data_IF_114563385358
#
_entry.id   IF_114563385358
#
_cell.length_a   1.000
_cell.length_b   1.000
_cell.length_c   1.000
_cell.angle_alpha   90.00
_cell.angle_beta   90.00
_cell.angle_gamma   90.00
#
_symmetry.space_group_name_H-M   'P 1'
#
loop_
_entity.id
_entity.type
_entity.pdbx_description
1 polymer ?
#
# COMPACT_ATOMS: atom_id res chain seq x y z
N UNK A 1 -2.75 -1.51 -28.50
CA UNK A 1 -2.82 -2.31 -27.35
C UNK A 1 -5.13 -2.49 -27.00
N UNK A 2 -5.22 -3.41 -27.46
CA UNK A 2 -6.84 -3.75 -27.73
C UNK A 2 -7.00 -4.11 -26.40
N UNK A 3 -8.59 -3.09 -26.09
CA UNK A 3 -8.82 -3.57 -25.34
C UNK A 3 -9.69 -4.50 -24.74
N UNK A 4 -9.39 -5.52 -23.96
CA UNK A 4 -10.19 -6.60 -24.07
C UNK A 4 -11.29 -6.40 -22.79
N UNK A 5 -12.64 -6.39 -23.39
CA UNK A 5 -13.90 -6.45 -22.72
C UNK A 5 -14.24 -7.31 -21.36
N UNK A 6 -13.88 -5.80 -19.99
CA UNK A 6 -13.81 -6.50 -18.64
C UNK A 6 -15.04 -7.61 -18.67
N UNK A 7 -14.74 -8.71 -17.91
CA UNK A 7 -16.23 -9.40 -17.99
C UNK A 7 -17.32 -9.25 -17.04
N UNK A 8 -18.68 -9.69 -16.83
CA UNK A 8 -19.44 -8.67 -16.41
C UNK A 8 -19.60 -9.15 -14.65
N UNK A 9 -18.12 -10.00 -14.36
CA UNK A 9 -17.79 -10.52 -13.01
C UNK A 9 -16.76 -8.77 -12.47
N UNK A 10 -16.23 -8.18 -13.40
CA UNK A 10 -15.39 -7.63 -13.29
C UNK A 10 -16.17 -5.90 -13.54
N UNK A 11 -17.03 -5.81 -13.67
CA UNK A 11 -18.25 -4.80 -13.10
C UNK A 11 -19.24 -4.95 -12.15
N UNK A 12 -19.16 -6.00 -11.21
CA UNK A 12 -19.72 -6.38 -9.95
C UNK A 12 -18.77 -6.32 -8.79
N UNK A 13 -17.54 -5.46 -9.12
CA UNK A 13 -16.76 -4.68 -7.77
C UNK A 13 -17.76 -3.63 -6.92
N UNK A 14 -18.01 -3.68 -6.22
CA UNK A 14 -18.49 -2.40 -5.31
C UNK A 14 -20.41 -2.31 -6.24
N UNK A 15 -20.84 -3.17 -6.27
CA UNK A 15 -22.31 -2.71 -6.66
C UNK A 15 -23.20 -2.29 -5.66
N UNK A 16 -22.42 -2.11 -4.32
CA UNK A 16 -23.18 -1.57 -3.43
C UNK A 16 -22.37 -0.55 -2.94
N UNK A 17 -22.76 0.46 -2.62
CA UNK A 17 -21.15 1.19 -1.49
C UNK A 17 -20.78 0.33 -0.46
N UNK A 18 -19.55 0.42 -0.75
CA UNK A 18 -18.55 -0.37 0.58
C UNK A 18 -18.64 -0.08 1.88
N UNK A 19 -19.46 -1.31 2.59
CA UNK A 19 -19.43 -0.93 4.11
C UNK A 19 -18.36 -1.69 5.04
N UNK A 20 -17.88 -1.27 5.86
CA UNK A 20 -16.44 -1.59 6.37
C UNK A 20 -16.09 -0.79 7.40
N UNK A 21 -15.41 -1.32 8.28
CA UNK A 21 -14.66 -0.46 9.08
C UNK A 21 -12.76 -0.23 8.66
N UNK A 22 -12.91 1.23 9.25
CA UNK A 22 -10.97 1.47 8.96
C UNK A 22 -10.55 2.05 9.95
N UNK A 23 -9.16 2.32 10.33
CA UNK A 23 -8.83 2.35 11.76
C UNK A 23 -7.88 3.69 12.05
N UNK A 24 -8.65 4.78 11.06
CA UNK A 24 -8.09 6.15 11.35
C UNK A 24 -9.03 7.07 12.52
N UNK A 25 -10.07 6.82 13.00
CA UNK A 25 -10.59 7.44 13.32
C UNK A 25 -10.27 7.34 15.19
N UNK A 26 -10.30 5.93 15.21
CA UNK A 26 -9.59 5.37 16.62
C UNK A 26 -8.37 5.17 16.94
N UNK A 27 -7.20 5.23 15.93
CA UNK A 27 -5.85 5.03 15.92
C UNK A 27 -4.81 5.73 15.27
N UNK A 28 -5.49 6.39 14.34
CA UNK A 28 -4.63 7.24 13.02
C UNK A 28 -3.61 6.44 12.49
N UNK A 29 -2.48 6.88 12.25
CA UNK A 29 -1.29 5.84 12.12
C UNK A 29 -0.52 4.67 13.12
N UNK A 30 -1.40 4.75 14.27
CA UNK A 30 -0.61 3.64 14.86
C UNK A 30 -0.87 2.34 15.27
N UNK A 31 -2.27 2.31 14.42
CA UNK A 31 -2.45 0.66 15.01
C UNK A 31 -1.57 -0.51 14.65
N UNK A 32 -1.33 -1.41 15.79
CA UNK A 32 -0.88 -2.97 15.78
C UNK A 32 -1.29 -3.57 14.92
N UNK A 33 -0.99 -4.83 14.57
CA UNK A 33 -1.87 -6.07 14.03
C UNK A 33 -2.44 -7.04 14.59
N UNK A 34 -2.25 -6.89 16.26
CA UNK A 34 -3.13 -7.45 17.02
C UNK A 34 -4.50 -6.55 17.27
N UNK A 35 -4.38 -5.06 17.15
CA UNK A 35 -5.75 -4.25 17.45
C UNK A 35 -6.62 -4.39 16.95
N UNK A 36 -5.89 -4.09 15.17
CA UNK A 36 -6.46 -4.68 14.02
C UNK A 36 -7.29 -5.87 14.21
N UNK A 37 -6.66 -6.81 14.34
CA UNK A 37 -7.40 -8.78 14.44
C UNK A 37 -8.59 -8.52 14.88
N UNK A 38 -8.89 -8.25 16.29
CA UNK A 38 -9.62 -7.60 17.29
C UNK A 38 -10.62 -6.75 16.87
N UNK A 39 -10.03 -5.59 16.24
CA UNK A 39 -11.42 -5.18 15.16
C UNK A 39 -12.08 -5.73 14.22
N UNK A 40 -11.21 -6.82 13.55
CA UNK A 40 -12.00 -7.39 12.70
C UNK A 40 -12.56 -8.70 12.98
N UNK A 41 -12.44 -8.97 14.03
CA UNK A 41 -13.17 -10.20 14.81
C UNK A 41 -14.52 -9.53 15.26
N UNK A 42 -14.65 -8.85 15.99
CA UNK A 42 -16.10 -8.12 15.96
C UNK A 42 -16.36 -7.59 14.79
N UNK A 43 -16.03 -6.93 13.75
CA UNK A 43 -17.04 -6.81 12.30
C UNK A 43 -17.43 -7.88 12.01
N UNK A 44 -16.86 -8.82 12.12
CA UNK A 44 -17.15 -10.86 11.56
C UNK A 44 -18.22 -11.19 12.39
N UNK A 45 -17.69 -10.95 13.65
CA UNK A 45 -19.12 -11.84 14.37
C UNK A 45 -20.55 -10.60 14.84
N UNK A 46 -19.91 -9.61 14.86
CA UNK A 46 -21.27 -8.48 14.69
C UNK A 46 -21.72 -7.47 13.50
N UNK A 47 -20.93 -7.12 12.54
CA UNK A 47 -21.42 -6.20 11.60
C UNK A 47 -21.96 -6.59 10.42
N UNK A 48 -20.99 -8.15 10.14
CA UNK A 48 -21.24 -8.68 8.43
C UNK A 48 -22.47 -9.01 8.23
N UNK A 49 -23.18 -9.67 9.79
CA UNK A 49 -24.85 -9.99 9.16
C UNK A 49 -25.53 -8.53 8.88
N UNK A 50 -24.90 -7.51 8.71
CA UNK A 50 -25.40 -6.23 8.45
C UNK A 50 -24.76 -5.87 7.22
N UNK A 51 -24.11 -6.26 5.98
CA UNK A 51 -23.72 -6.30 5.25
C UNK A 51 -22.48 -5.53 5.61
N UNK A 52 -21.35 -5.27 6.98
CA UNK A 52 -20.04 -4.87 6.20
C UNK A 52 -19.02 -5.88 6.60
N UNK A 53 -18.60 -5.88 5.17
CA UNK A 53 -17.39 -6.59 4.85
C UNK A 53 -15.83 -5.92 4.81
N UNK A 54 -15.87 -5.01 4.83
CA UNK A 54 -14.21 -4.82 4.48
C UNK A 54 -13.56 -4.04 5.84
N UNK A 55 -12.70 -4.26 6.07
CA UNK A 55 -11.32 -3.64 7.39
C UNK A 55 -10.36 -3.12 6.95
N UNK A 56 -9.86 -2.23 6.98
CA UNK A 56 -9.01 -1.11 6.54
C UNK A 56 -8.23 -0.71 6.91
N UNK A 57 -6.60 -0.95 6.93
CA UNK A 57 -5.32 -0.71 7.42
C UNK A 57 -5.40 0.85 7.35
N UNK A 58 -5.45 2.09 7.59
CA UNK A 58 -5.51 3.13 7.17
C UNK A 58 -4.06 3.89 7.42
N UNK A 59 -3.71 4.92 7.06
CA UNK A 59 -2.12 5.26 6.25
C UNK A 59 -1.56 5.37 7.53
N UNK A 60 -0.20 5.42 6.64
CA UNK A 60 1.16 4.93 7.47
C UNK A 60 1.60 3.62 8.24
N UNK A 61 0.65 2.45 7.47
CA UNK A 61 1.65 1.11 8.10
C UNK A 61 2.92 0.74 7.92
N UNK A 62 3.23 1.76 6.78
CA UNK A 62 4.94 1.11 6.68
C UNK A 62 5.73 2.16 7.71
N UNK A 63 5.14 2.85 8.39
CA UNK A 63 5.77 3.89 9.30
C UNK A 63 6.50 3.25 10.73
N UNK A 64 7.30 3.52 10.75
CA UNK A 64 8.02 2.74 12.23
C UNK A 64 7.47 3.39 13.47
N UNK A 65 7.04 2.95 14.16
CA UNK A 65 5.89 3.61 15.44
C UNK A 65 7.48 3.28 16.66
N UNK A 66 8.31 4.34 16.68
CA UNK A 66 9.57 4.48 17.37
C UNK A 66 9.85 5.83 17.93
N UNK A 67 10.87 6.65 19.09
CA UNK A 67 10.52 7.76 19.24
C UNK A 67 11.13 8.75 17.91
N UNK A 68 10.48 9.64 17.95
CA UNK A 68 10.95 10.71 17.23
C UNK A 68 9.53 10.63 15.60
N UNK A 69 9.10 9.26 15.52
CA UNK A 69 8.16 9.03 14.34
C UNK A 69 6.94 9.43 14.82
N UNK A 70 6.08 10.48 13.51
CA UNK A 70 5.18 10.83 13.89
C UNK A 70 4.64 11.21 12.08
N UNK A 71 3.03 11.77 12.18
CA UNK A 71 2.41 11.67 10.71
C UNK A 71 3.23 12.39 9.60
N UNK A 72 4.44 13.18 9.89
CA UNK A 72 5.13 14.10 8.83
C UNK A 72 6.71 13.81 9.04
N UNK A 73 7.54 12.87 9.93
CA UNK A 73 8.58 12.63 9.68
C UNK A 73 9.05 11.81 8.90
N UNK A 74 10.50 12.50 8.20
CA UNK A 74 11.22 11.81 7.25
C UNK A 74 12.25 10.47 7.98
N UNK A 75 12.63 9.25 7.32
CA UNK A 75 13.45 8.51 7.73
C UNK A 75 12.79 7.05 8.75
N UNK A 76 11.44 7.42 8.72
CA UNK A 76 11.00 6.41 9.56
C UNK A 76 10.17 5.14 9.24
N UNK A 77 10.06 5.57 7.22
CA UNK A 77 9.31 4.49 6.49
C UNK A 77 9.98 3.24 6.29
N UNK A 78 9.30 2.30 6.09
CA UNK A 78 10.11 1.15 5.92
C UNK A 78 9.88 0.67 3.90
N UNK A 79 10.71 0.78 3.43
CA UNK A 79 10.95 0.53 2.11
C UNK A 79 11.32 -0.78 1.30
N UNK A 80 11.38 -1.45 0.41
CA UNK A 80 11.93 -2.62 0.13
C UNK A 80 12.84 -2.14 -1.04
N UNK A 81 13.82 -2.78 -1.46
CA UNK A 81 15.13 -2.36 -2.40
C UNK A 81 14.81 -1.48 -3.55
N UNK A 82 13.55 -1.50 -3.72
CA UNK A 82 12.71 -0.99 -4.91
C UNK A 82 12.19 0.43 -4.80
N UNK A 83 12.24 0.70 -3.35
CA UNK A 83 11.01 1.90 -3.10
C UNK A 83 9.59 1.68 -3.16
N UNK A 84 9.29 0.16 -2.72
CA UNK A 84 7.82 0.49 -2.15
C UNK A 84 7.65 0.30 -0.77
N UNK A 85 6.71 0.91 -0.22
CA UNK A 85 6.44 0.60 0.97
C UNK A 85 5.64 -1.14 1.89
N UNK A 86 6.88 -1.04 2.29
CA UNK A 86 6.41 -2.52 3.26
C UNK A 86 6.17 -2.43 4.90
N UNK A 87 5.10 -3.12 5.30
CA UNK A 87 4.88 -3.40 6.63
C UNK A 87 5.77 -2.42 8.03
N UNK A 88 5.67 -2.33 8.78
CA UNK A 88 6.51 -2.09 9.79
C UNK A 88 6.64 -3.59 10.06
N UNK A 89 7.56 -3.97 10.58
CA UNK A 89 7.44 -5.67 10.94
C UNK A 89 7.35 -5.27 12.79
N UNK A 90 7.40 -4.11 13.66
CA UNK A 90 7.49 -3.87 15.26
C UNK A 90 6.08 -3.75 15.32
N UNK A 91 4.80 -2.98 13.91
CA UNK A 91 3.85 -3.03 14.71
C UNK A 91 3.12 -4.30 13.78
N UNK A 92 3.69 -4.88 12.51
CA UNK A 92 3.30 -6.28 12.04
C UNK A 92 3.96 -7.32 11.79
N UNK A 93 3.80 -7.45 13.16
CA UNK A 93 4.83 -9.44 12.41
C UNK A 93 4.74 -10.24 11.75
N UNK A 94 3.63 -10.55 11.34
CA UNK A 94 3.47 -11.12 10.36
C UNK A 94 4.18 -10.93 9.31
N UNK A 95 4.24 -9.69 8.87
CA UNK A 95 5.28 -9.19 7.61
C UNK A 95 6.42 -9.85 7.44
N UNK A 96 7.37 -10.42 8.73
CA UNK A 96 8.59 -10.57 8.62
C UNK A 96 9.08 -11.57 7.72
N UNK A 97 10.10 -11.60 7.23
CA UNK A 97 10.29 -12.57 6.29
C UNK A 97 10.07 -12.03 4.56
N UNK A 98 9.11 -10.87 4.22
CA UNK A 98 9.21 -10.24 3.34
C UNK A 98 7.75 -10.77 2.97
N UNK A 99 7.19 -11.20 3.52
CA UNK A 99 5.78 -11.52 3.52
C UNK A 99 4.35 -10.42 3.43
N UNK A 100 5.27 -9.13 3.63
CA UNK A 100 4.11 -7.72 3.67
C UNK A 100 2.86 -8.35 4.44
N UNK A 101 1.79 -8.06 3.53
CA UNK A 101 0.23 -8.10 4.07
C UNK A 101 -0.32 -9.22 3.82
N UNK A 102 0.25 -10.63 3.12
CA UNK A 102 -0.67 -12.01 2.69
C UNK A 102 -0.99 -12.62 3.98
N UNK A 103 -0.52 -12.50 5.14
CA UNK A 103 -0.93 -13.41 6.20
C UNK A 103 -2.31 -12.89 6.98
N UNK A 104 -1.89 -11.06 7.01
CA UNK A 104 -2.64 -10.28 7.34
C UNK A 104 -4.43 -10.24 6.67
N UNK A 105 -4.42 -10.41 5.73
CA UNK A 105 -4.99 -10.38 4.33
C UNK A 105 -5.80 -12.02 4.60
N UNK A 106 -4.46 -13.27 4.22
CA UNK A 106 -5.44 -14.30 4.90
C UNK A 106 -6.13 -14.84 6.21
N UNK A 107 -5.83 -13.83 7.55
CA UNK A 107 -7.02 -14.05 8.44
C UNK A 107 -7.83 -13.28 7.92
N UNK A 108 -7.83 -12.17 7.60
CA UNK A 108 -8.96 -11.12 7.54
C UNK A 108 -10.20 -12.14 6.25
N UNK A 109 -9.31 -12.59 5.56
CA UNK A 109 -10.73 -13.79 4.66
C UNK A 109 -10.81 -14.90 5.17
N UNK A 110 -10.24 -15.20 6.15
CA UNK A 110 -10.40 -16.30 6.71
C UNK A 110 -11.73 -16.06 7.76
N UNK A 111 -12.43 -14.69 8.20
CA UNK A 111 -13.12 -14.46 9.49
C UNK A 111 -14.53 -13.99 7.53
N UNK A 112 -14.33 -14.73 6.87
CA UNK A 112 -14.91 -13.77 5.76
C UNK A 112 -15.35 -12.30 5.72
N UNK A 113 -14.08 -11.74 5.56
CA UNK A 113 -14.11 -10.35 5.02
C UNK A 113 -13.43 -10.22 4.60
N UNK A 114 -13.33 -8.93 3.71
CA UNK A 114 -12.38 -8.01 2.87
C UNK A 114 -11.13 -7.19 3.50
N UNK A 115 -10.22 -7.30 2.79
CA UNK A 115 -8.88 -6.52 3.50
C UNK A 115 -8.81 -5.46 2.65
N UNK A 116 -8.35 -4.61 3.06
CA UNK A 116 -7.98 -3.03 2.79
C UNK A 116 -6.80 -2.32 3.26
N UNK A 117 -5.90 -1.22 2.38
CA UNK A 117 -5.03 -0.75 3.00
C UNK A 117 -5.05 0.69 2.22
N UNK A 118 -4.62 1.79 3.04
CA UNK A 118 -4.62 2.81 2.68
C UNK A 118 -3.31 3.19 2.01
N UNK A 119 -3.22 4.21 0.94
CA UNK A 119 -1.91 4.23 -0.05
C UNK A 119 -1.94 6.14 -0.05
N UNK A 120 -0.27 6.40 -0.39
CA UNK A 120 -0.52 7.94 -0.23
C UNK A 120 0.17 7.90 -1.94
N UNK A 121 -0.63 9.32 -2.72
CA UNK A 121 -0.21 8.53 -3.75
C UNK A 121 1.11 9.43 -4.48
N UNK A 122 1.57 8.19 -5.11
CA UNK A 122 2.92 8.65 -6.10
C UNK A 122 4.22 7.93 -4.97
N UNK A 123 5.73 8.46 -4.75
CA UNK A 123 6.37 8.21 -4.24
C UNK A 123 7.00 8.45 -2.96
N UNK A 124 7.55 8.01 -2.00
CA UNK A 124 8.01 8.44 -1.02
C UNK A 124 9.34 9.31 -0.97
N UNK A 125 9.33 10.43 -0.19
CA UNK A 125 10.80 11.37 -0.15
C UNK A 125 12.07 10.18 0.63
N UNK A 126 11.66 9.38 0.78
CA UNK A 126 12.61 8.37 1.58
C UNK A 126 13.19 7.44 0.40
N UNK A 127 12.56 6.98 -0.68
CA UNK A 127 12.89 6.26 -1.71
C UNK A 127 13.65 7.25 -2.63
N UNK A 128 12.57 8.29 -2.96
CA UNK A 128 13.71 9.17 -3.47
C UNK A 128 15.06 9.48 -3.66
N UNK A 129 14.94 9.62 -1.37
CA UNK A 129 16.64 10.49 -1.33
C UNK A 129 17.57 9.26 -1.10
N UNK A 130 17.18 8.02 -0.87
CA UNK A 130 17.88 6.39 -1.63
C UNK A 130 18.02 6.37 -2.68
N UNK A 131 17.46 6.98 -3.76
CA UNK A 131 17.61 6.78 -5.16
C UNK A 131 17.48 5.14 -5.79
N UNK A 132 16.33 4.80 -5.34
CA UNK A 132 16.00 3.24 -5.33
C UNK A 132 15.70 3.01 -6.69
N UNK A 133 16.45 1.72 -6.96
CA UNK A 133 15.90 1.18 -8.74
C UNK A 133 14.28 1.30 -8.75
N UNK A 134 13.60 1.52 -9.94
CA UNK A 134 12.30 0.85 -10.11
C UNK A 134 12.16 -0.24 -10.57
N UNK A 135 11.38 -1.77 -9.99
CA UNK A 135 10.85 -2.85 -10.11
C UNK A 135 10.60 -2.91 -11.74
N UNK A 136 10.97 -3.78 -12.64
CA UNK A 136 10.51 -4.15 -13.26
C UNK A 136 9.46 -5.81 -13.66
N UNK A 137 8.45 -5.54 -13.36
CA UNK A 137 7.82 -7.01 -12.96
C UNK A 137 7.88 -7.83 -13.89
N UNK A 138 7.95 -7.11 -15.49
CA UNK A 138 7.49 -8.02 -16.58
C UNK A 138 8.76 -8.30 -16.86
N UNK A 139 9.74 -8.16 -16.37
CA UNK A 139 11.38 -8.70 -17.24
C UNK A 139 12.01 -9.42 -15.76
N UNK A 140 11.76 -8.42 -14.53
CA UNK A 140 12.22 -9.02 -13.34
C UNK A 140 13.88 -8.36 -13.02
N UNK A 141 13.59 -7.26 -11.94
CA UNK A 141 14.81 -6.48 -11.90
C UNK A 141 14.69 -5.31 -12.36
N UNK A 142 15.85 -4.53 -12.59
CA UNK A 142 15.61 -3.03 -12.95
C UNK A 142 15.07 -2.85 -13.92
N UNK A 143 14.18 -1.59 -14.03
CA UNK A 143 13.46 -0.93 -15.02
C UNK A 143 14.64 -0.48 -16.17
N UNK A 144 14.93 -0.57 -17.54
CA UNK A 144 15.82 -0.52 -18.33
C UNK A 144 14.95 0.34 -19.77
N UNK A 145 14.92 1.04 -19.81
CA UNK A 145 14.37 2.10 -20.95
C UNK A 145 15.61 2.98 -21.44
N UNK A 146 15.77 2.99 -22.74
CA UNK A 146 16.52 3.84 -23.55
C UNK A 146 18.05 3.75 -23.09
N UNK A 147 18.76 2.48 -22.57
CA UNK A 147 20.02 1.87 -22.75
C UNK A 147 20.26 2.50 -21.22
N UNK A 148 19.62 2.73 -20.04
CA UNK A 148 19.84 3.08 -18.97
C UNK A 148 18.57 2.49 -17.89
N UNK A 149 19.48 2.43 -16.43
CA UNK A 149 18.53 1.92 -15.48
C UNK A 149 17.65 3.27 -15.16
N UNK A 150 16.26 3.26 -14.37
CA UNK A 150 15.52 4.03 -14.17
C UNK A 150 15.43 4.11 -12.49
N UNK A 151 15.55 5.20 -11.60
CA UNK A 151 15.50 5.26 -10.15
C UNK A 151 14.31 6.45 -9.87
N UNK A 152 14.72 6.17 -8.70
CA UNK A 152 12.92 6.83 -7.69
C UNK A 152 13.59 8.57 -7.78
N UNK A 153 14.56 8.80 -8.42
CA UNK A 153 14.89 10.39 -8.75
C UNK A 153 14.30 10.83 -10.30
N UNK A 154 14.43 10.08 -11.21
CA UNK A 154 14.51 9.99 -12.62
C UNK A 154 12.59 10.34 -12.65
N UNK A 155 11.87 9.66 -11.82
CA UNK A 155 10.12 9.28 -11.95
C UNK A 155 9.52 10.63 -10.67
N UNK A 156 10.44 11.08 -9.94
CA UNK A 156 9.98 11.95 -8.84
C UNK A 156 9.31 13.25 -9.56
N UNK A 157 8.48 14.20 -9.11
CA UNK A 157 8.13 15.45 -9.43
C UNK A 157 7.78 16.01 -7.92
N UNK A 158 9.19 16.49 -7.19
CA UNK A 158 8.80 17.43 -6.02
C UNK A 158 8.47 18.70 -6.06
N UNK A 159 8.08 19.32 -6.97
CA UNK A 159 7.46 20.23 -6.84
C UNK A 159 5.50 19.82 -6.53
N UNK A 160 5.35 18.63 -7.12
CA UNK A 160 3.94 18.16 -6.47
C UNK A 160 3.97 17.31 -5.33
N UNK A 161 4.94 17.77 -4.22
CA UNK A 161 4.37 16.83 -2.48
C UNK A 161 2.91 17.06 -2.26
N UNK A 162 3.12 16.20 -0.92
CA UNK A 162 1.61 16.21 -0.62
C UNK A 162 1.52 17.37 0.59
N UNK A 163 0.64 18.16 0.49
CA UNK A 163 0.29 19.38 1.42
C UNK A 163 0.10 19.66 2.96
N UNK A 164 -0.24 18.67 3.38
CA UNK A 164 -0.05 18.21 4.63
C UNK A 164 0.38 17.79 5.33
N UNK A 165 1.64 16.50 4.35
CA UNK A 165 2.77 15.87 4.75
C UNK A 165 4.13 15.83 3.51
N UNK A 166 4.42 17.09 3.92
CA UNK A 166 5.47 17.63 2.88
C UNK A 166 6.53 16.79 3.03
N UNK A 167 7.06 15.86 3.69
CA UNK A 167 8.36 15.36 4.19
C UNK A 167 7.94 13.60 3.83
N UNK A 168 6.45 13.61 3.58
CA UNK A 168 6.13 11.90 2.71
C UNK A 168 6.56 11.52 1.67
N UNK A 169 5.45 12.18 1.02
CA UNK A 169 5.16 11.83 -1.10
C UNK A 169 5.23 12.88 -1.82
N UNK A 170 5.45 12.52 -2.74
CA UNK A 170 5.57 13.11 -3.76
C UNK A 170 5.15 12.46 -5.12
N UNK A 171 4.59 13.55 -6.37
CA UNK A 171 3.74 12.87 -7.47
C UNK A 171 5.06 11.91 -8.43
N UNK A 172 4.65 10.87 -8.68
CA UNK A 172 5.42 9.94 -9.60
C UNK A 172 4.70 10.42 -11.13
N UNK A 173 5.94 10.38 -12.22
CA UNK A 173 5.59 11.31 -13.37
C UNK A 173 5.36 10.37 -14.34
N UNK A 174 3.80 9.89 -14.67
CA UNK A 174 3.35 8.84 -15.18
C UNK A 174 3.26 8.84 -16.82
N UNK A 175 4.19 9.97 -17.12
CA UNK A 175 4.32 10.09 -18.46
C UNK A 175 5.26 8.74 -18.94
N UNK A 176 6.60 8.97 -18.21
CA UNK A 176 7.56 8.38 -18.17
C UNK A 176 7.14 6.69 -18.31
N UNK A 177 7.74 5.57 -18.69
CA UNK A 177 7.72 4.32 -19.06
C UNK A 177 7.92 3.42 -17.53
N UNK A 178 9.25 3.90 -16.96
CA UNK A 178 9.33 4.20 -15.48
C UNK A 178 8.53 4.32 -14.47
N UNK A 179 8.13 5.43 -14.58
CA UNK A 179 6.53 5.82 -13.82
C UNK A 179 5.40 4.94 -13.98
N UNK A 180 5.11 4.58 -15.26
CA UNK A 180 4.04 3.54 -14.59
C UNK A 180 4.45 2.33 -14.12
N UNK A 181 5.89 1.78 -14.90
CA UNK A 181 6.31 0.38 -14.14
C UNK A 181 5.99 0.59 -12.68
N UNK A 182 6.48 1.96 -12.01
CA UNK A 182 6.78 2.02 -10.67
C UNK A 182 5.12 1.83 -9.72
N UNK A 183 4.15 2.15 -10.79
CA UNK A 183 2.86 2.37 -10.42
C UNK A 183 2.20 0.20 -10.41
N UNK A 184 2.88 0.09 -11.55
CA UNK A 184 2.22 -1.22 -11.68
C UNK A 184 3.08 -2.10 -10.42
N UNK A 185 4.58 -1.81 -10.07
CA UNK A 185 5.06 -2.84 -9.07
C UNK A 185 4.20 -2.57 -7.65
N UNK A 186 3.64 -1.71 -7.44
CA UNK A 186 2.86 -1.59 -6.11
C UNK A 186 1.55 -2.13 -6.16
N UNK A 187 0.93 -1.94 -7.21
CA UNK A 187 -0.42 -2.76 -7.38
C UNK A 187 -0.56 -4.09 -7.59
N UNK A 188 0.89 -4.56 -8.33
CA UNK A 188 0.91 -6.38 -8.57
C UNK A 188 1.37 -6.53 -7.04
N UNK A 189 2.27 -5.68 -6.02
CA UNK A 189 2.51 -5.52 -4.73
C UNK A 189 1.53 -6.24 -4.07
N UNK A 190 0.60 -5.39 -3.56
CA UNK A 190 -1.09 -5.53 -3.17
C UNK A 190 -1.94 -6.54 -3.72
N UNK A 191 -1.63 -7.02 -4.97
CA UNK A 191 -2.78 -7.96 -5.68
C UNK A 191 -1.79 -9.03 -4.84
N UNK A 192 -0.71 -9.40 -4.67
CA UNK A 192 -0.01 -10.58 -4.03
C UNK A 192 -0.11 -10.76 -2.55
N UNK A 193 -0.52 -9.37 -1.95
CA UNK A 193 -0.63 -9.55 -0.99
C UNK A 193 -2.39 -10.24 -0.24
N UNK A 194 -3.04 -10.15 -1.36
CA UNK A 194 -4.69 -10.26 -1.32
C UNK A 194 -5.50 -8.78 -0.92
N UNK A 195 -4.64 -7.80 -1.14
CA UNK A 195 -6.09 -6.98 -0.90
C UNK A 195 -7.19 -6.62 -1.38
N UNK A 196 -8.29 -6.48 -1.37
CA UNK A 196 -9.68 -6.12 -2.10
C UNK A 196 -9.86 -4.93 -2.34
N UNK A 197 -9.26 -3.84 -1.46
CA UNK A 197 -9.79 -2.33 -1.66
C UNK A 197 -8.31 -1.07 -0.91
#
# INVERSE_FOLDING_TARGET
VSSQNLSQSDIQQAGLPPRGWNSYDAFSWIISEQEFFQNAELVSRRLRVHGYEYVVVDYLWYRKKVPGAYSNSLGFDVIDEWGRMVPDPGRWPSSNGGKGFSEVARKVHSLGLKFGIHVMRGISTQAVNANTPILDTIKGGAYTEAGRVWHAKDIAIPERSCAWMSNGFMSVNTKLGAGRAFLRSLYEQYAAWGVDL
#
